data_IF_066032045250
#
_entry.id   IF_066032045250
#
_cell.length_a   1.000
_cell.length_b   1.000
_cell.length_c   1.000
_cell.angle_alpha   90.00
_cell.angle_beta   90.00
_cell.angle_gamma   90.00
#
_symmetry.space_group_name_H-M   'P 1'
#
loop_
_entity.id
_entity.type
_entity.pdbx_description
1 polymer ?
#
# COMPACT_ATOMS: atom_id res chain seq x y z
N UNK A 1 -0.18 -12.61 -29.95
CA UNK A 1 0.15 -11.06 -29.18
C UNK A 1 1.04 -12.01 -27.65
N UNK A 2 1.90 -11.83 -26.85
CA UNK A 2 2.37 -12.27 -25.44
C UNK A 2 1.33 -11.97 -24.36
N UNK A 3 0.68 -12.50 -23.68
CA UNK A 3 -0.42 -12.55 -22.92
C UNK A 3 -0.08 -11.03 -21.98
N UNK A 4 -0.56 -10.25 -21.46
CA UNK A 4 -0.18 -9.07 -20.82
C UNK A 4 -0.52 -9.38 -19.30
N UNK A 5 0.27 -8.97 -18.75
CA UNK A 5 0.84 -9.37 -16.97
C UNK A 5 -0.84 -8.82 -16.34
N UNK A 6 -1.34 -9.57 -15.39
CA UNK A 6 -2.93 -8.77 -15.28
C UNK A 6 -2.37 -9.33 -13.37
N UNK A 7 -3.01 -7.47 -13.05
CA UNK A 7 -2.81 -7.46 -11.49
C UNK A 7 -4.00 -7.59 -10.91
N UNK A 8 -4.31 -8.18 -9.73
CA UNK A 8 -5.44 -8.34 -8.88
C UNK A 8 -5.52 -7.41 -7.79
N UNK A 9 -6.20 -6.45 -7.60
CA UNK A 9 -6.44 -5.55 -6.77
C UNK A 9 -8.24 -5.11 -6.30
N UNK A 10 -7.79 -4.74 -4.94
CA UNK A 10 -9.07 -4.31 -4.69
C UNK A 10 -10.29 -2.94 -5.48
N UNK A 11 -11.00 -2.73 -6.02
CA UNK A 11 -11.83 -1.95 -6.15
C UNK A 11 -12.14 -0.78 -5.10
N UNK A 12 -12.30 0.60 -5.72
CA UNK A 12 -13.32 1.66 -4.89
C UNK A 12 -14.65 1.71 -5.16
N UNK A 13 -15.60 1.87 -5.06
CA UNK A 13 -16.69 2.33 -5.83
C UNK A 13 -16.84 2.94 -6.86
N UNK A 14 -15.69 3.81 -7.12
CA UNK A 14 -15.31 4.16 -8.46
C UNK A 14 -14.74 4.01 -9.48
N UNK A 15 -14.33 2.64 -8.89
CA UNK A 15 -13.27 1.65 -9.95
C UNK A 15 -12.04 1.73 -10.13
N UNK A 16 -11.66 2.91 -9.13
CA UNK A 16 -10.42 3.42 -8.92
C UNK A 16 -9.26 2.71 -7.92
N UNK A 17 -8.03 2.42 -8.32
CA UNK A 17 -7.09 1.82 -7.11
C UNK A 17 -6.85 2.57 -5.74
N UNK A 18 -6.82 1.81 -4.81
CA UNK A 18 -7.00 3.04 -3.21
C UNK A 18 -5.82 2.29 -2.33
N UNK A 19 -5.77 1.15 -2.14
CA UNK A 19 -5.06 0.16 -1.65
C UNK A 19 -3.36 0.58 -1.50
N UNK A 20 -3.05 0.71 -0.01
CA UNK A 20 -1.66 0.63 0.23
C UNK A 20 -0.43 -0.39 -0.74
N UNK A 21 -0.97 -1.43 -0.49
CA UNK A 21 -0.30 -2.18 -0.99
C UNK A 21 -0.17 -2.86 -2.21
N UNK A 22 -1.69 -2.78 -3.01
CA UNK A 22 -2.04 -2.14 -4.05
C UNK A 22 -1.37 -1.19 -5.31
N UNK A 23 -1.18 -0.03 -4.78
CA UNK A 23 -0.23 0.73 -5.05
C UNK A 23 1.35 0.61 -4.90
N UNK A 24 1.72 0.12 -4.15
CA UNK A 24 3.42 -0.68 -4.08
C UNK A 24 3.32 -1.11 -5.23
N UNK A 25 2.70 -2.17 -5.96
CA UNK A 25 2.33 -2.64 -7.12
C UNK A 25 2.68 -2.38 -8.26
N UNK A 26 1.35 -1.60 -8.18
CA UNK A 26 1.63 -0.52 -9.31
C UNK A 26 2.16 0.62 -9.88
N UNK A 27 2.52 1.00 -8.72
CA UNK A 27 4.16 2.05 -8.93
C UNK A 27 5.04 1.04 -9.61
N UNK A 28 5.76 -0.23 -8.87
CA UNK A 28 6.62 -0.96 -9.66
C UNK A 28 6.45 -1.22 -11.06
N UNK A 29 5.01 -1.82 -11.22
CA UNK A 29 4.70 -1.96 -12.50
C UNK A 29 4.86 -0.36 -13.29
N UNK A 30 4.42 0.65 -12.96
CA UNK A 30 4.55 2.08 -13.93
C UNK A 30 5.95 1.92 -14.11
N UNK A 31 7.00 1.78 -12.74
CA UNK A 31 8.40 2.25 -12.88
C UNK A 31 8.85 1.48 -14.30
N UNK A 32 8.38 0.08 -14.23
CA UNK A 32 9.40 -0.48 -14.97
C UNK A 32 8.52 -0.63 -16.70
N UNK A 33 7.72 0.22 -16.48
CA UNK A 33 7.14 0.16 -18.10
C UNK A 33 6.29 -0.69 -18.47
N UNK A 34 6.22 -1.58 -17.37
CA UNK A 34 5.24 -3.22 -17.53
C UNK A 34 4.20 -3.01 -17.53
N UNK A 35 3.04 -3.35 -18.92
CA UNK A 35 1.98 -2.93 -19.45
C UNK A 35 1.23 -4.49 -18.75
N UNK A 36 -0.23 -3.44 -18.10
CA UNK A 36 -0.56 -4.55 -17.54
C UNK A 36 -2.16 -4.64 -17.44
N UNK A 37 -3.08 -5.49 -17.41
CA UNK A 37 -4.53 -5.11 -17.07
C UNK A 37 -4.90 -5.46 -15.46
N UNK A 38 -6.06 -4.55 -15.14
CA UNK A 38 -6.33 -4.69 -13.59
C UNK A 38 -7.41 -5.87 -13.85
N UNK A 39 -7.61 -6.55 -13.04
CA UNK A 39 -8.85 -7.32 -12.51
C UNK A 39 -9.39 -7.07 -11.04
N UNK A 40 -10.19 -6.47 -11.14
CA UNK A 40 -10.78 -6.02 -9.69
C UNK A 40 -11.87 -7.31 -9.08
N UNK A 41 -10.93 -7.52 -7.56
CA UNK A 41 -11.74 -8.34 -6.70
C UNK A 41 -12.62 -7.52 -5.77
N UNK A 42 -13.68 -7.84 -5.23
CA UNK A 42 -14.21 -7.38 -3.74
C UNK A 42 -13.83 -8.13 -2.54
N UNK A 43 -13.54 -7.25 -1.86
CA UNK A 43 -13.14 -8.33 -0.55
C UNK A 43 -13.42 -9.70 -0.02
N UNK A 44 -14.64 -10.18 -0.11
CA UNK A 44 -15.54 -11.15 -0.07
C UNK A 44 -15.15 -12.37 -0.89
N UNK A 45 -14.24 -11.85 -2.13
CA UNK A 45 -14.10 -12.87 -3.31
C UNK A 45 -12.53 -13.36 -3.18
N UNK A 46 -11.86 -12.12 -2.96
CA UNK A 46 -10.30 -12.59 -3.08
C UNK A 46 -9.97 -14.12 -2.66
N UNK A 47 -10.30 -14.21 -1.22
CA UNK A 47 -9.75 -15.84 -0.81
C UNK A 47 -10.09 -17.22 -1.66
N UNK A 48 -11.77 -17.02 -1.77
CA UNK A 48 -12.05 -17.85 -2.87
C UNK A 48 -11.15 -18.05 -4.92
N UNK A 49 -11.19 -16.80 -5.02
CA UNK A 49 -10.89 -16.60 -6.47
C UNK A 49 -9.11 -17.24 -6.13
N UNK A 50 -8.34 -16.27 -5.81
CA UNK A 50 -6.71 -17.17 -5.33
C UNK A 50 -7.01 -18.07 -5.24
N UNK A 51 -7.82 -18.75 -4.26
CA UNK A 51 -7.42 -20.64 -3.71
C UNK A 51 -8.23 -21.26 -5.57
N UNK A 52 -8.64 -20.45 -6.22
CA UNK A 52 -9.36 -21.59 -7.27
C UNK A 52 -8.37 -21.19 -8.22
N UNK A 53 -7.15 -20.80 -8.06
CA UNK A 53 -5.88 -20.55 -9.30
C UNK A 53 -4.74 -21.18 -8.67
N UNK A 54 -4.77 -21.94 -7.46
CA UNK A 54 -4.19 -23.30 -6.83
C UNK A 54 -2.55 -22.39 -5.76
N UNK A 55 -2.96 -21.04 -5.73
CA UNK A 55 -1.89 -20.43 -4.70
C UNK A 55 -2.24 -21.21 -3.27
N UNK A 56 -1.20 -21.04 -2.55
CA UNK A 56 -1.05 -21.36 -1.21
C UNK A 56 -0.99 -20.47 -0.51
N UNK A 57 -1.90 -20.41 0.72
CA UNK A 57 -2.31 -19.61 1.66
C UNK A 57 -1.00 -19.02 2.44
N UNK A 58 -0.66 -17.72 2.07
CA UNK A 58 0.08 -16.93 3.26
C UNK A 58 0.23 -17.30 4.30
N UNK A 59 1.70 -17.16 5.12
CA UNK A 59 1.86 -17.88 6.69
C UNK A 59 0.12 -16.86 7.52
N UNK A 60 0.38 -18.01 8.65
CA UNK A 60 -0.10 -17.19 9.43
C UNK A 60 -0.12 -15.84 10.11
N UNK A 61 -0.97 -14.69 10.04
CA UNK A 61 -0.85 -13.82 10.67
C UNK A 61 -1.81 -12.79 11.17
N UNK A 62 -1.63 -11.86 12.40
CA UNK A 62 -2.66 -11.44 13.48
C UNK A 62 -3.01 -10.26 12.57
N UNK A 63 -2.72 -9.57 11.61
CA UNK A 63 -2.80 -8.54 10.49
C UNK A 63 -3.60 -8.77 9.48
N UNK A 64 -3.02 -9.84 8.87
CA UNK A 64 -3.19 -10.78 7.03
C UNK A 64 -3.97 -11.55 7.42
N UNK A 65 -4.58 -11.47 6.49
CA UNK A 65 -5.91 -13.01 6.00
C UNK A 65 -4.90 -13.77 4.82
N UNK A 66 -5.24 -14.95 4.79
CA UNK A 66 -4.03 -15.92 4.27
C UNK A 66 -4.28 -15.86 2.77
N UNK A 67 -5.60 -14.99 2.09
CA UNK A 67 -5.25 -14.80 0.36
C UNK A 67 -5.23 -13.23 0.46
N UNK A 68 -4.47 -12.55 -0.34
CA UNK A 68 -4.42 -11.32 0.06
C UNK A 68 -4.03 -10.48 -1.67
N UNK A 69 -4.63 -9.61 -1.51
CA UNK A 69 -4.02 -8.42 -3.05
C UNK A 69 -3.36 -7.26 -2.32
N UNK A 70 -2.13 -7.22 -3.80
CA UNK A 70 -2.26 -7.66 -4.50
C UNK A 70 -1.74 -9.07 -4.82
N UNK A 71 -2.08 -9.27 -6.06
CA UNK A 71 -1.74 -10.56 -6.63
C UNK A 71 -1.37 -10.05 -8.50
N UNK A 72 -0.42 -10.57 -8.92
CA UNK A 72 0.11 -10.88 -10.09
C UNK A 72 -0.24 -12.16 -11.12
N UNK A 73 -0.82 -12.10 -12.23
CA UNK A 73 -0.48 -13.35 -13.31
C UNK A 73 1.01 -13.20 -14.25
N UNK A 74 1.69 -13.45 -14.00
CA UNK A 74 2.66 -13.16 -14.99
C UNK A 74 3.26 -14.26 -16.00
N UNK A 75 3.13 -13.49 -17.13
CA UNK A 75 2.81 -14.81 -18.66
C UNK A 75 3.77 -16.25 -18.32
N UNK A 76 5.06 -15.83 -17.49
CA UNK A 76 6.47 -16.42 -17.70
C UNK A 76 6.26 -17.56 -16.19
N UNK A 77 6.08 -17.00 -15.18
CA UNK A 77 6.22 -17.23 -13.95
C UNK A 77 5.12 -17.64 -13.06
N UNK A 78 3.78 -17.66 -13.75
CA UNK A 78 2.40 -17.91 -13.50
C UNK A 78 1.84 -16.71 -12.12
N UNK A 79 0.91 -17.15 -11.00
CA UNK A 79 0.75 -16.45 -9.60
C UNK A 79 1.83 -16.15 -8.96
N UNK A 80 1.72 -14.91 -8.56
CA UNK A 80 2.32 -14.30 -7.46
C UNK A 80 1.42 -13.61 -6.55
N UNK A 81 1.50 -14.44 -5.63
CA UNK A 81 0.40 -12.91 -4.37
C UNK A 81 1.78 -12.63 -3.11
N UNK A 82 1.40 -11.22 -2.34
CA UNK A 82 2.31 -10.76 -1.94
C UNK A 82 3.40 -9.33 -2.18
N UNK A 83 2.88 -8.01 -1.80
CA UNK A 83 4.21 -7.05 -2.41
C UNK A 83 5.38 -7.18 -2.61
N UNK A 84 6.09 -7.70 -1.60
CA UNK A 84 7.20 -7.72 -1.05
C UNK A 84 8.08 -9.32 -1.67
N UNK A 85 7.13 -9.86 -2.44
CA UNK A 85 7.76 -11.41 -3.22
C UNK A 85 7.53 -10.65 -5.19
N UNK A 86 6.16 -10.47 -4.87
CA UNK A 86 5.89 -9.62 -6.32
C UNK A 86 7.19 -8.88 -7.05
N UNK A 87 7.84 -7.97 -6.02
CA UNK A 87 8.80 -6.83 -6.45
C UNK A 87 9.72 -7.70 -6.98
N UNK A 88 9.84 -8.27 -5.68
CA UNK A 88 11.53 -9.53 -5.63
C UNK A 88 11.63 -10.11 -7.20
N UNK A 89 10.43 -10.60 -7.43
CA UNK A 89 10.51 -11.48 -9.00
C UNK A 89 10.80 -10.61 -9.92
N UNK A 90 9.98 -9.63 -10.27
CA UNK A 90 10.02 -8.25 -11.03
C UNK A 90 10.98 -7.99 -11.47
N UNK A 91 11.51 -7.41 -10.11
CA UNK A 91 13.74 -6.94 -10.33
C UNK A 91 14.15 -8.20 -11.05
N UNK A 92 13.96 -9.11 -10.57
CA UNK A 92 14.71 -10.15 -11.24
C UNK A 92 14.57 -10.68 -13.18
N UNK A 93 13.09 -10.31 -13.50
CA UNK A 93 12.61 -11.21 -14.50
C UNK A 93 12.93 -9.52 -15.21
N UNK A 94 12.75 -8.09 -15.07
CA UNK A 94 12.80 -6.69 -15.92
C UNK A 94 14.02 -6.07 -15.04
N UNK A 95 14.89 -6.55 -14.73
CA UNK A 95 16.52 -5.62 -14.07
C UNK A 95 16.08 -4.34 -14.26
N UNK A 96 16.18 -3.91 -15.59
CA UNK A 96 16.02 -2.74 -15.80
C UNK A 96 14.44 -1.60 -16.18
N UNK A 97 14.41 -0.13 -15.64
CA UNK A 97 14.91 -0.15 -14.39
C UNK A 97 15.50 -0.35 -13.32
N UNK A 98 16.39 -0.15 -12.17
CA UNK A 98 16.18 -1.26 -10.99
C UNK A 98 15.63 -0.03 -10.52
N UNK A 99 15.06 -1.45 -9.44
CA UNK A 99 14.78 -0.63 -8.03
C UNK A 99 15.06 -0.88 -6.98
N UNK A 100 16.54 -0.78 -7.13
CA UNK A 100 17.61 -0.42 -5.71
C UNK A 100 17.13 -1.29 -4.47
N UNK A 101 16.98 -2.66 -4.60
CA UNK A 101 16.16 -3.41 -3.48
C UNK A 101 17.60 -3.67 -2.32
N UNK A 102 18.97 -3.57 -2.82
CA UNK A 102 20.15 -4.08 -2.07
C UNK A 102 20.79 -2.62 -1.65
N UNK A 103 20.15 -1.82 -1.60
CA UNK A 103 20.49 -0.10 -1.30
C UNK A 103 20.76 0.02 0.76
N UNK A 104 19.89 -0.94 0.76
CA UNK A 104 19.72 -0.91 2.76
C UNK A 104 18.21 0.12 3.04
N UNK A 105 17.63 0.65 2.35
CA UNK A 105 16.70 1.44 2.31
C UNK A 105 15.09 0.60 2.80
N UNK A 106 15.44 -0.26 1.71
CA UNK A 106 13.58 -1.40 1.67
C UNK A 106 13.19 -1.40 3.20
N UNK A 107 14.25 -2.44 3.77
CA UNK A 107 13.65 -2.61 5.15
C UNK A 107 12.90 -1.79 5.84
N UNK A 108 14.10 -0.27 6.36
CA UNK A 108 13.78 0.84 6.51
C UNK A 108 12.42 0.94 6.71
N UNK A 109 12.63 1.57 4.91
CA UNK A 109 11.33 2.28 4.51
C UNK A 109 9.79 1.24 5.18
N UNK A 110 10.18 -0.12 5.28
CA UNK A 110 8.73 -0.74 5.08
C UNK A 110 8.50 -0.85 6.41
N UNK A 111 9.29 -1.13 7.22
CA UNK A 111 9.38 -0.73 8.77
C UNK A 111 8.65 0.52 9.25
N UNK A 112 9.48 1.18 8.90
CA UNK A 112 8.45 2.90 9.64
C UNK A 112 7.33 3.24 9.01
N UNK A 113 6.97 2.74 7.44
CA UNK A 113 5.66 3.48 7.26
C UNK A 113 4.40 1.96 7.76
N UNK A 114 5.17 0.64 8.13
CA UNK A 114 4.13 -0.10 8.92
C UNK A 114 3.91 0.18 10.04
N UNK A 115 4.66 1.02 10.80
CA UNK A 115 4.68 1.31 12.04
C UNK A 115 3.27 2.21 12.26
N UNK A 116 3.66 3.41 11.22
CA UNK A 116 3.11 4.60 11.02
C UNK A 116 1.54 4.07 10.89
N UNK A 117 1.03 3.27 9.57
CA UNK A 117 -0.15 2.83 9.60
C UNK A 117 -0.56 2.23 10.68
N UNK A 118 0.02 1.58 11.05
CA UNK A 118 -0.71 0.64 12.43
C UNK A 118 -1.59 0.85 12.83
N UNK A 119 -0.98 2.19 13.40
CA UNK A 119 -1.41 3.12 14.61
C UNK A 119 -2.42 4.26 14.08
N UNK A 120 -2.50 4.43 12.52
CA UNK A 120 -3.49 4.78 12.22
C UNK A 120 -4.90 4.43 11.56
N UNK A 121 -4.71 2.86 11.12
CA UNK A 121 -5.26 2.28 11.65
C UNK A 121 -7.30 2.75 11.97
N UNK A 122 -7.44 3.09 13.54
CA UNK A 122 -7.96 3.31 13.77
C UNK A 122 -8.52 4.59 13.26
N UNK A 123 -8.30 5.63 12.59
CA UNK A 123 -8.47 6.86 12.06
C UNK A 123 -8.99 6.47 10.81
N UNK A 124 -8.51 5.39 9.66
CA UNK A 124 -8.36 5.19 8.53
C UNK A 124 -9.74 4.53 8.10
N UNK A 125 -9.94 3.38 9.35
CA UNK A 125 -10.68 2.10 8.83
C UNK A 125 -12.27 2.23 8.54
N UNK A 126 -12.60 3.04 9.77
CA UNK A 126 -14.19 3.92 9.60
C UNK A 126 -14.29 4.25 8.01
N UNK A 127 -13.63 5.42 7.61
CA UNK A 127 -13.76 6.11 6.91
C UNK A 127 -13.56 5.22 4.96
N UNK A 128 -12.27 4.34 5.06
CA UNK A 128 -12.42 3.20 4.28
C UNK A 128 -13.96 2.61 4.12
N UNK A 129 -14.59 2.10 5.00
CA UNK A 129 -15.78 0.96 4.99
C UNK A 129 -16.78 2.08 4.31
N UNK A 130 -16.82 3.52 4.88
CA UNK A 130 -18.12 4.35 4.19
C UNK A 130 -18.23 5.26 3.25
N UNK A 131 -16.88 5.79 3.04
CA UNK A 131 -16.46 6.18 1.25
C UNK A 131 -15.71 5.39 0.44
N UNK A 132 -15.20 4.76 0.90
CA UNK A 132 -14.55 3.82 -0.58
C UNK A 132 -14.96 2.54 -0.95
N UNK A 133 -15.48 1.51 -0.06
CA UNK A 133 -15.74 0.54 -0.09
C UNK A 133 -17.49 0.39 -1.16
N UNK A 134 -17.16 -0.67 -2.13
CA UNK A 134 -18.37 -1.02 -2.68
C UNK A 134 -19.37 -2.48 -1.78
N UNK A 135 -20.65 -2.23 -1.91
CA UNK A 135 -21.45 -2.86 -0.87
C UNK A 135 -21.16 -3.96 -0.47
N UNK A 136 -21.13 -4.42 -1.61
CA UNK A 136 -20.77 -6.24 -1.49
C UNK A 136 -19.24 -6.37 -0.12
N UNK A 137 -18.37 -5.49 -0.19
CA UNK A 137 -17.29 -5.39 0.46
C UNK A 137 -17.10 -5.13 1.99
N UNK A 138 -18.36 -4.43 1.82
CA UNK A 138 -18.70 -3.71 3.40
C UNK A 138 -18.88 -4.62 4.57
N UNK A 139 -19.77 -5.79 4.38
CA UNK A 139 -19.38 -7.02 5.74
C UNK A 139 -18.38 -6.90 6.13
N UNK A 140 -17.59 -7.54 4.85
CA UNK A 140 -16.24 -8.45 5.04
C UNK A 140 -15.22 -7.51 5.83
N UNK A 141 -15.19 -6.33 5.33
CA UNK A 141 -14.16 -5.41 5.81
C UNK A 141 -14.56 -4.85 7.47
N UNK A 142 -15.77 -4.50 7.81
CA UNK A 142 -16.11 -4.13 8.79
C UNK A 142 -16.02 -5.51 9.94
N UNK A 143 -16.59 -6.64 9.78
CA UNK A 143 -16.20 -7.51 10.38
C UNK A 143 -14.53 -7.91 10.47
N UNK A 144 -13.77 -8.12 9.91
CA UNK A 144 -12.71 -8.74 9.95
C UNK A 144 -11.42 -7.31 10.20
N UNK A 145 -11.99 -5.76 10.13
CA UNK A 145 -11.43 -4.73 10.77
C UNK A 145 -11.98 -4.77 12.34
N UNK A 146 -12.96 -4.88 12.45
CA UNK A 146 -13.57 -4.90 14.02
C UNK A 146 -13.51 -6.02 14.52
N UNK A 147 -12.71 -6.98 14.29
CA UNK A 147 -11.84 -8.37 15.22
C UNK A 147 -10.78 -7.52 15.06
N UNK A 148 -9.45 -7.41 14.06
CA UNK A 148 -8.40 -6.16 14.11
C UNK A 148 -8.50 -5.69 15.14
N UNK A 149 -9.00 -4.82 15.49
CA UNK A 149 -9.12 -3.44 16.07
C UNK A 149 -9.68 -3.76 17.64
N UNK A 150 -10.65 -4.61 17.79
CA UNK A 150 -10.75 -5.63 19.08
C UNK A 150 -12.22 -4.71 19.10
N UNK A 151 -12.85 -3.77 18.38
CA UNK A 151 -14.55 -3.31 18.52
C UNK A 151 -15.12 -3.08 17.23
N UNK A 152 -15.83 -2.71 17.01
CA UNK A 152 -17.12 -2.40 16.14
C UNK A 152 -16.26 -1.51 15.29
N UNK A 153 -16.67 -1.41 14.28
CA UNK A 153 -15.63 -0.60 13.16
C UNK A 153 -16.68 1.05 13.35
N UNK A 154 -17.76 0.48 13.42
CA UNK A 154 -18.61 1.92 13.95
C UNK A 154 -18.75 2.45 15.05
N UNK A 155 -17.95 2.12 16.11
CA UNK A 155 -17.76 2.69 17.01
C UNK A 155 -16.47 3.58 17.04
N UNK A 156 -15.29 2.63 16.06
CA UNK A 156 -13.82 3.40 16.63
C UNK A 156 -13.41 4.50 16.31
N UNK A 157 -14.64 5.29 15.71
CA UNK A 157 -14.40 6.71 15.99
C UNK A 157 -14.53 7.43 17.29
N UNK A 158 -15.44 6.68 18.44
CA UNK A 158 -16.04 7.13 19.72
C UNK A 158 -14.57 6.55 20.40
N UNK A 159 -13.73 5.90 20.11
CA UNK A 159 -12.65 5.27 21.23
C UNK A 159 -11.72 5.96 21.34
N UNK A 160 -10.93 6.06 22.43
CA UNK A 160 -9.48 6.68 22.63
C UNK A 160 -8.52 6.26 21.72
N UNK A 161 -8.21 5.40 20.85
CA UNK A 161 -7.80 4.77 19.82
C UNK A 161 -7.66 5.82 18.34
N UNK A 162 -9.04 6.12 18.48
CA UNK A 162 -8.81 7.61 17.09
C UNK A 162 -8.11 9.14 17.31
N UNK A 163 -8.41 9.37 15.95
CA UNK A 163 -8.05 10.86 16.21
C UNK A 163 -6.66 11.61 16.96
N UNK A 164 -6.51 12.20 17.73
CA UNK A 164 -4.81 12.93 17.87
C UNK A 164 -4.02 11.57 18.57
N UNK A 165 -4.91 10.87 19.55
CA UNK A 165 -3.87 9.53 19.90
C UNK A 165 -4.02 9.01 19.00
N UNK A 166 -4.47 8.43 17.94
CA UNK A 166 -4.11 7.38 17.01
C UNK A 166 -2.04 8.59 16.04
N UNK A 167 -2.86 9.42 16.15
CA UNK A 167 -1.61 10.11 15.48
C UNK A 167 -0.72 10.83 16.30
N UNK A 168 -0.70 10.69 17.76
CA UNK A 168 0.31 10.89 18.57
C UNK A 168 1.28 9.48 18.75
N UNK A 169 0.38 8.13 18.74
CA UNK A 169 1.08 7.07 18.41
C UNK A 169 1.81 6.73 17.08
N UNK A 170 1.46 7.28 16.05
CA UNK A 170 2.13 7.39 14.68
C UNK A 170 3.30 7.86 14.35
N UNK A 171 3.43 9.06 15.03
CA UNK A 171 4.54 10.19 15.51
C UNK A 171 5.89 9.42 15.61
N UNK A 172 6.20 8.17 16.23
CA UNK A 172 7.45 7.54 16.08
C UNK A 172 7.61 6.80 14.45
N UNK A 173 6.67 6.52 13.70
CA UNK A 173 7.35 5.58 12.51
C UNK A 173 6.93 6.99 11.74
N UNK A 174 6.24 8.11 11.37
CA UNK A 174 6.24 9.44 10.73
C UNK A 174 7.98 9.86 10.79
N UNK A 175 8.53 10.05 12.41
CA UNK A 175 9.89 10.52 12.36
C UNK A 175 10.96 9.47 11.54
N UNK A 176 10.87 8.20 11.79
CA UNK A 176 11.58 7.74 11.31
C UNK A 176 11.44 7.86 9.64
N UNK A 177 10.16 8.00 9.23
CA UNK A 177 9.78 8.10 7.48
C UNK A 177 10.82 9.51 6.89
N UNK A 178 10.63 10.38 7.88
CA UNK A 178 11.43 11.76 8.19
C UNK A 178 12.88 11.43 7.91
N UNK A 179 13.40 10.96 8.81
CA UNK A 179 14.76 10.56 9.30
C UNK A 179 15.51 10.44 7.68
N UNK A 180 14.66 9.18 6.79
CA UNK A 180 15.13 8.22 5.90
C UNK A 180 15.11 9.65 4.50
N UNK A 181 14.11 10.56 4.54
CA UNK A 181 14.25 11.27 3.59
C UNK A 181 15.07 12.25 3.87
N UNK A 182 15.83 12.71 5.04
CA UNK A 182 16.24 13.35 5.37
C UNK A 182 18.16 13.34 5.29
N UNK A 183 18.08 11.97 5.00
CA UNK A 183 19.44 11.54 5.78
C UNK A 183 20.29 11.79 4.39
N UNK A 184 19.71 11.43 2.76
CA UNK A 184 20.50 12.26 1.66
C UNK A 184 20.06 13.89 1.33
N UNK A 185 20.99 14.57 1.55
CA UNK A 185 20.20 15.85 0.72
C UNK A 185 20.33 15.74 -1.05
N UNK A 186 20.91 14.99 -1.41
CA UNK A 186 21.13 15.05 -3.11
C UNK A 186 20.15 15.48 -3.96
N UNK A 187 18.71 15.07 -3.29
CA UNK A 187 17.43 15.09 -4.25
C UNK A 187 16.81 14.88 -3.38
N UNK A 188 15.24 14.03 -3.78
CA UNK A 188 13.97 14.60 -3.00
C UNK A 188 13.83 12.58 -2.65
N UNK A 189 14.45 11.97 -2.97
CA UNK A 189 14.31 10.21 -2.87
C UNK A 189 14.76 10.28 -1.58
N UNK A 190 14.81 9.22 -0.89
CA UNK A 190 15.33 8.50 0.16
C UNK A 190 16.82 8.11 0.20
N UNK A 191 16.95 7.76 -1.36
CA UNK A 191 18.48 7.32 -1.83
C UNK A 191 19.23 8.55 -2.60
N UNK A 192 18.81 10.12 -1.77
CA UNK A 192 18.81 11.16 -2.75
C UNK A 192 18.42 11.69 -4.10
N UNK A 193 19.38 11.56 -5.01
CA UNK A 193 19.08 11.46 -6.82
C UNK A 193 18.21 10.16 -6.68
N UNK A 194 18.56 9.22 -6.98
CA UNK A 194 18.05 8.17 -6.94
C UNK A 194 16.78 7.43 -6.33
N UNK A 195 15.96 6.68 -7.32
CA UNK A 195 14.39 6.71 -7.05
C UNK A 195 14.57 4.83 -6.46
N UNK A 196 14.54 4.58 -5.49
CA UNK A 196 14.12 3.13 -5.40
C UNK A 196 12.53 2.51 -4.59
N UNK A 197 12.84 1.37 -4.53
CA UNK A 197 11.53 0.58 -4.36
C UNK A 197 11.04 1.46 -2.65
N UNK A 198 11.73 1.89 -2.01
CA UNK A 198 11.94 2.20 -1.03
C UNK A 198 10.80 3.32 -1.08
N UNK A 199 11.16 4.29 -2.02
CA UNK A 199 10.40 5.42 -2.42
C UNK A 199 8.83 4.85 -2.33
N UNK A 200 8.67 4.28 -2.99
CA UNK A 200 6.89 3.34 -3.47
C UNK A 200 6.80 3.18 -2.23
N UNK A 201 6.98 2.23 -1.32
CA UNK A 201 6.95 2.37 0.26
C UNK A 201 5.89 3.95 0.46
N UNK A 202 6.35 4.86 0.69
CA UNK A 202 6.30 5.77 0.76
C UNK A 202 5.91 6.65 0.22
N UNK A 203 5.44 6.87 -0.78
CA UNK A 203 4.65 6.74 -2.00
C UNK A 203 3.35 6.16 -2.26
N UNK A 204 3.01 4.97 -1.97
CA UNK A 204 1.72 4.29 -1.71
C UNK A 204 0.98 4.83 -0.83
N UNK A 205 1.81 4.82 0.80
CA UNK A 205 1.45 4.94 1.43
C UNK A 205 0.93 6.49 1.47
N UNK A 206 1.45 7.55 0.71
CA UNK A 206 0.76 9.11 0.95
C UNK A 206 -0.53 9.03 -0.31
N UNK A 207 -0.54 8.21 -1.00
CA UNK A 207 -1.70 8.23 -2.36
C UNK A 207 -2.97 7.32 -1.40
N UNK A 208 -2.35 6.43 -0.52
CA UNK A 208 -3.77 5.83 -0.26
C UNK A 208 -3.90 6.81 0.80
N UNK A 209 -3.71 7.67 1.81
CA UNK A 209 -4.30 8.52 2.42
C UNK A 209 -5.06 10.06 2.15
N UNK A 210 -4.17 10.01 0.52
CA UNK A 210 -4.94 10.79 -0.28
C UNK A 210 -6.45 10.38 -0.68
N UNK A 211 -6.32 8.89 -1.54
CA UNK A 211 -7.15 8.30 -1.65
C UNK A 211 -8.94 7.90 -0.76
N UNK A 212 -8.57 7.77 0.65
CA UNK A 212 -9.11 7.63 1.99
C UNK A 212 -9.79 8.70 2.35
N UNK A 213 -8.90 9.61 2.30
CA UNK A 213 -9.21 10.43 3.45
C UNK A 213 -8.71 11.89 2.90
N UNK A 214 -9.09 12.71 2.35
CA UNK A 214 -8.41 14.36 2.69
C UNK A 214 -7.28 15.22 3.41
N UNK A 215 -8.54 15.20 4.66
CA UNK A 215 -7.87 16.14 5.65
C UNK A 215 -6.87 15.25 6.39
N UNK A 216 -6.65 13.85 6.50
CA UNK A 216 -5.55 13.25 6.86
C UNK A 216 -4.21 13.36 5.81
N UNK A 217 -4.68 13.05 4.28
CA UNK A 217 -3.64 13.61 3.73
C UNK A 217 -2.92 14.58 3.95
N UNK A 218 -3.74 16.04 4.04
CA UNK A 218 -3.06 17.01 4.45
C UNK A 218 -2.28 17.38 5.68
N UNK A 219 -2.54 16.74 6.45
CA UNK A 219 -2.30 16.47 7.63
C UNK A 219 -0.83 15.91 7.72
N UNK A 220 -0.73 14.40 6.50
CA UNK A 220 0.72 13.99 6.25
C UNK A 220 1.33 14.34 5.72
N UNK A 221 0.59 15.33 4.83
CA UNK A 221 2.33 15.76 3.80
C UNK A 221 2.42 17.14 4.07
N UNK A 222 1.80 18.16 5.68
CA UNK A 222 2.12 19.10 6.03
C UNK A 222 2.84 18.61 6.98
N UNK A 223 3.04 16.94 7.67
CA UNK A 223 3.59 16.58 8.68
C UNK A 223 5.61 17.48 8.43
N UNK A 224 5.72 17.23 7.25
CA UNK A 224 7.04 18.06 7.24
C UNK A 224 7.50 18.58 6.10
N UNK A 225 8.45 19.50 5.46
CA UNK A 225 8.13 19.98 4.02
C UNK A 225 8.98 18.66 2.70
N UNK A 226 10.10 17.91 3.61
CA UNK A 226 10.39 16.77 2.59
C UNK A 226 9.55 16.02 2.59
N UNK A 227 8.15 15.42 3.10
CA UNK A 227 6.84 14.35 2.05
C UNK A 227 6.30 15.20 1.36
N UNK A 228 6.07 16.52 1.25
CA UNK A 228 5.46 17.00 0.41
C UNK A 228 6.29 17.30 -1.00
N UNK A 229 7.60 17.68 -0.71
CA UNK A 229 8.72 17.26 -1.80
C UNK A 229 9.15 15.75 -2.90
N UNK A 230 8.80 14.78 -2.01
CA UNK A 230 8.93 13.37 -2.48
C UNK A 230 7.50 12.95 -2.92
N UNK A 231 6.61 13.23 -2.69
CA UNK A 231 5.46 13.01 -2.90
C UNK A 231 5.24 13.53 -4.47
N UNK A 232 5.60 14.75 -4.38
CA UNK A 232 5.20 15.39 -5.69
C UNK A 232 6.77 14.83 -6.93
N UNK A 233 7.67 14.53 -6.24
CA UNK A 233 8.86 13.92 -6.89
C UNK A 233 8.29 12.32 -7.56
N UNK A 234 7.46 11.61 -6.89
CA UNK A 234 6.83 10.44 -7.29
C UNK A 234 5.71 10.14 -8.28
N UNK A 235 4.82 11.49 -7.92
CA UNK A 235 3.85 11.86 -8.77
C UNK A 235 3.75 11.25 -10.23
N UNK A 236 4.74 11.22 -11.17
CA UNK A 236 5.09 10.74 -12.73
C UNK A 236 4.58 9.45 -12.30
N UNK A 237 4.78 8.47 -11.09
CA UNK A 237 4.17 7.08 -11.51
C UNK A 237 2.94 6.58 -10.87
N UNK A 238 2.22 8.11 -10.14
CA UNK A 238 0.71 7.68 -9.83
C UNK A 238 -0.07 7.95 -11.55
N UNK A 239 -0.44 7.10 -11.53
CA UNK A 239 -1.23 8.29 -13.46
C UNK A 239 -2.82 7.97 -12.67
N UNK A 240 -3.43 9.34 -12.70
CA UNK A 240 -4.98 10.08 -12.13
C UNK A 240 -5.62 9.12 -12.17
#
# INVERSE_FOLDING_TARGET
MLENLILFDVPSKHGKAWSVFGWRTRMVLNYKGIPHEVKWLEYPDIAPTLESFGLAPNPPSPLFKPYTVPTIKHPSVGYIMESNVIVKELEKLHPEPSLHLDNGYYDKARASAEEAIYFLLPEIVPRISFTILNEGSIEYFNRTRGELLGMPVSEIHKSDKAGENAWAAAKPGLEKMKALLMENSSGPYIDGGQVSYADFIFASFYVFFERVHGESFERLISYNECFKRHYEACRKWIPE
#
